data_IF_938927254816
#
_entry.id   IF_938927254816
#
_cell.length_a   1.000
_cell.length_b   1.000
_cell.length_c   1.000
_cell.angle_alpha   90.00
_cell.angle_beta   90.00
_cell.angle_gamma   90.00
#
_symmetry.space_group_name_H-M   'P 1'
#
loop_
_entity.id
_entity.type
_entity.pdbx_description
1 polymer ?
#
# COMPACT_ATOMS: atom_id res chain seq x y z
N UNK A 1 33.57 -6.92 12.13
CA UNK A 1 32.88 -7.09 10.86
C UNK A 1 31.52 -6.06 11.72
N UNK A 2 31.22 -5.24 10.87
CA UNK A 2 30.44 -3.66 11.54
C UNK A 2 29.20 -4.38 10.59
N UNK A 3 27.74 -4.44 11.13
CA UNK A 3 26.95 -5.16 10.70
C UNK A 3 26.56 -3.29 9.68
N UNK A 4 25.81 -3.33 8.39
CA UNK A 4 25.74 -2.23 7.71
C UNK A 4 24.58 -1.21 8.34
N UNK A 5 24.51 -0.69 8.67
CA UNK A 5 23.37 0.62 9.69
C UNK A 5 22.19 0.55 8.81
N UNK A 6 22.18 -0.11 7.34
CA UNK A 6 20.73 -0.11 6.47
C UNK A 6 20.24 -1.62 7.32
N UNK A 7 20.97 -2.39 7.52
CA UNK A 7 20.16 -3.59 8.01
C UNK A 7 19.58 -3.23 9.79
N UNK A 8 20.52 -2.92 10.29
CA UNK A 8 20.20 -2.75 12.02
C UNK A 8 18.61 -1.55 11.64
N UNK A 9 18.45 -0.28 11.07
CA UNK A 9 17.33 0.77 10.54
C UNK A 9 16.20 -0.83 10.28
N UNK A 10 16.57 -1.52 9.37
CA UNK A 10 15.50 -2.75 9.23
C UNK A 10 14.89 -3.60 10.32
N UNK A 11 15.65 -3.83 11.02
CA UNK A 11 15.51 -4.86 12.52
C UNK A 11 14.84 -3.90 13.45
N UNK A 12 14.95 -2.66 13.24
CA UNK A 12 14.75 -2.13 14.54
C UNK A 12 12.88 -1.34 13.76
N UNK A 13 13.22 -1.15 12.63
CA UNK A 13 11.69 -1.18 12.60
C UNK A 13 10.66 -2.11 12.09
N UNK A 14 11.44 -3.49 12.13
CA UNK A 14 10.17 -4.52 12.66
C UNK A 14 10.25 -4.96 14.10
N UNK A 15 11.03 -4.89 14.52
CA UNK A 15 10.74 -4.88 16.43
C UNK A 15 9.96 -4.01 16.99
N UNK A 16 9.59 -2.52 16.25
CA UNK A 16 9.04 -1.29 16.25
C UNK A 16 7.66 -1.69 15.88
N UNK A 17 7.14 -2.69 14.90
CA UNK A 17 6.20 -3.22 14.64
C UNK A 17 5.63 -4.23 15.46
N UNK A 18 6.28 -5.38 15.86
CA UNK A 18 6.40 -6.35 17.09
C UNK A 18 5.66 -5.80 18.71
N UNK A 19 6.15 -4.66 18.87
CA UNK A 19 6.12 -4.12 20.19
C UNK A 19 4.71 -3.20 20.12
N UNK A 20 4.15 -3.12 19.05
CA UNK A 20 2.71 -1.97 19.19
C UNK A 20 1.61 -2.04 19.43
N UNK A 21 1.51 -1.67 21.06
CA UNK A 21 0.39 -1.39 21.70
C UNK A 21 -0.75 -2.36 20.49
N UNK A 22 -1.87 -2.44 20.97
CA UNK A 22 -3.20 -2.82 20.24
C UNK A 22 -4.27 -1.89 19.72
N UNK A 23 -3.95 -0.59 20.82
CA UNK A 23 -4.69 0.81 20.34
C UNK A 23 -4.04 1.91 19.56
N UNK A 24 -2.64 1.45 19.12
CA UNK A 24 -2.18 2.68 18.22
C UNK A 24 -2.97 2.04 16.44
N UNK A 25 -2.81 4.14 15.71
CA UNK A 25 -3.39 3.82 14.60
C UNK A 25 -2.59 3.33 13.34
N UNK A 26 -3.40 1.79 12.75
CA UNK A 26 -2.84 1.80 11.48
C UNK A 26 -1.69 2.78 10.34
N UNK A 27 -0.77 2.45 10.73
CA UNK A 27 0.17 3.26 9.51
C UNK A 27 0.08 3.12 8.13
N UNK A 28 -0.84 4.04 7.18
CA UNK A 28 -0.66 3.70 6.12
C UNK A 28 -0.13 4.99 4.90
N UNK A 29 1.38 4.14 4.53
CA UNK A 29 2.02 5.19 3.89
C UNK A 29 1.42 5.28 1.78
N UNK A 30 1.03 6.09 1.37
CA UNK A 30 1.12 6.56 -0.49
C UNK A 30 2.00 6.78 -0.23
N UNK A 31 2.93 5.92 -1.53
CA UNK A 31 3.87 6.07 -2.57
C UNK A 31 3.37 6.31 -3.99
N UNK A 32 3.54 7.62 -4.33
CA UNK A 32 3.12 7.73 -5.88
C UNK A 32 4.20 7.60 -6.42
N UNK A 33 3.37 6.71 -8.07
CA UNK A 33 4.33 6.44 -8.75
C UNK A 33 3.61 7.36 -10.54
N UNK A 34 3.92 8.46 -10.77
CA UNK A 34 3.24 9.29 -11.86
C UNK A 34 2.55 10.30 -11.34
N UNK A 35 2.68 10.66 -10.23
CA UNK A 35 1.53 11.81 -9.34
C UNK A 35 2.35 12.50 -8.52
N UNK A 36 1.89 13.74 -8.41
CA UNK A 36 3.24 14.93 -7.78
C UNK A 36 2.61 14.45 -6.21
N UNK A 37 3.40 15.09 -4.98
CA UNK A 37 3.20 14.38 -4.00
C UNK A 37 2.10 15.28 -3.42
N UNK A 38 2.03 16.72 -4.17
CA UNK A 38 0.47 18.23 -3.60
C UNK A 38 -0.35 17.15 -4.11
N UNK A 39 -0.56 16.56 -4.60
CA UNK A 39 -1.85 15.91 -5.69
C UNK A 39 -2.34 15.34 -4.51
N UNK A 40 -1.31 13.90 -4.21
CA UNK A 40 -1.38 12.69 -2.83
C UNK A 40 -1.87 13.68 -1.57
N UNK A 41 -1.05 14.53 -1.48
CA UNK A 41 -1.28 15.02 0.35
C UNK A 41 -2.50 15.67 0.19
N UNK A 42 -3.54 16.18 -0.93
CA UNK A 42 -4.87 17.15 -1.12
C UNK A 42 -5.81 15.94 -0.87
N UNK A 43 -5.20 14.34 -1.44
CA UNK A 43 -6.67 13.10 -1.07
C UNK A 43 -6.33 12.90 -0.22
N UNK A 44 -5.14 12.59 0.81
CA UNK A 44 -4.64 12.21 1.93
C UNK A 44 -5.46 12.96 3.34
N UNK A 45 -5.97 14.70 2.95
CA UNK A 45 -6.38 15.83 3.58
C UNK A 45 -8.02 15.25 3.38
N UNK A 46 -8.49 14.49 2.68
CA UNK A 46 -9.91 14.13 2.56
C UNK A 46 -10.39 12.73 2.66
N UNK A 47 -8.95 12.15 2.98
CA UNK A 47 -9.29 10.70 3.77
C UNK A 47 -10.00 10.19 4.95
N UNK A 48 -10.69 9.28 5.61
CA UNK A 48 -11.45 9.17 6.66
C UNK A 48 -10.13 8.33 7.59
N UNK A 49 -10.17 9.32 8.67
CA UNK A 49 -9.30 8.34 9.74
C UNK A 49 -9.57 7.24 10.73
N UNK A 50 -11.29 6.89 10.26
CA UNK A 50 -11.59 5.81 10.81
C UNK A 50 -11.60 6.02 12.58
N UNK A 51 -12.15 6.44 12.89
CA UNK A 51 -12.28 6.72 14.45
C UNK A 51 -10.98 6.63 14.91
N UNK A 52 -9.67 7.13 14.48
CA UNK A 52 -8.30 7.48 14.24
C UNK A 52 -7.89 5.21 14.53
N UNK A 53 -8.26 5.09 14.04
CA UNK A 53 -8.25 3.64 13.61
C UNK A 53 -7.05 3.61 12.54
N UNK A 54 -7.06 4.36 11.29
CA UNK A 54 -6.20 5.10 10.22
C UNK A 54 -5.35 6.44 10.18
N UNK A 55 -4.13 6.49 10.17
CA UNK A 55 -3.23 7.01 10.04
C UNK A 55 -2.94 7.67 8.22
N UNK A 56 -3.02 8.32 7.96
CA UNK A 56 -2.25 8.58 6.84
C UNK A 56 -1.32 9.49 6.37
N UNK A 57 -0.60 8.61 5.61
CA UNK A 57 0.90 9.85 5.53
C UNK A 57 1.70 9.64 3.78
N UNK A 58 2.46 10.54 3.31
CA UNK A 58 3.46 10.44 2.14
C UNK A 58 4.27 9.46 2.51
N UNK A 59 4.43 8.32 1.71
CA UNK A 59 6.23 7.84 2.05
C UNK A 59 7.20 8.44 1.40
N UNK A 60 7.73 9.49 1.94
CA UNK A 60 9.35 9.75 1.64
C UNK A 60 10.20 8.88 1.42
N UNK A 61 10.12 7.87 1.91
CA UNK A 61 11.91 7.30 2.05
C UNK A 61 11.45 6.08 1.08
N UNK A 62 12.59 5.49 0.81
CA UNK A 62 12.24 3.90 -0.29
C UNK A 62 11.70 3.08 0.71
N UNK A 63 11.97 2.87 2.27
CA UNK A 63 12.05 1.98 3.36
C UNK A 63 10.59 2.45 3.55
N UNK A 64 9.89 3.26 3.95
CA UNK A 64 8.66 3.87 4.64
C UNK A 64 9.09 3.79 5.56
N UNK A 65 9.79 4.27 6.69
CA UNK A 65 9.95 3.90 7.90
C UNK A 65 8.82 4.26 8.92
N UNK A 66 8.62 3.48 9.77
CA UNK A 66 7.19 3.26 10.63
C UNK A 66 5.93 3.18 9.70
N UNK A 67 5.56 3.26 8.53
CA UNK A 67 5.00 2.68 7.79
C UNK A 67 4.28 1.12 8.43
N UNK A 68 2.80 0.54 8.31
CA UNK A 68 2.75 -0.52 8.91
C UNK A 68 2.14 -1.02 6.95
N UNK A 69 1.70 -0.45 6.32
CA UNK A 69 1.32 -0.81 4.86
C UNK A 69 2.30 0.18 3.76
N UNK A 70 2.36 -0.04 2.88
CA UNK A 70 2.43 0.86 2.05
C UNK A 70 1.77 0.80 1.19
N UNK A 71 1.18 1.61 0.40
CA UNK A 71 -0.04 1.97 -1.22
C UNK A 71 0.70 2.17 -2.09
N UNK A 72 0.56 1.78 -3.12
CA UNK A 72 1.80 2.13 -4.44
C UNK A 72 0.53 2.84 -4.94
N UNK A 73 0.78 3.78 -5.06
CA UNK A 73 -0.13 4.80 -6.01
C UNK A 73 -0.06 4.93 -7.42
N UNK A 74 -0.40 4.53 -8.67
CA UNK A 74 0.16 4.06 -9.42
C UNK A 74 -0.94 4.84 -11.03
N UNK A 75 -0.36 5.54 -11.20
CA UNK A 75 -0.93 6.90 -12.30
C UNK A 75 -1.10 5.72 -13.68
N UNK A 76 -1.68 5.02 -14.60
CA UNK A 76 -1.46 4.14 -15.63
C UNK A 76 -0.74 4.90 -17.11
N UNK A 77 -0.59 4.16 -18.07
CA UNK A 77 -0.42 5.18 -19.46
C UNK A 77 -1.21 5.58 -19.39
N UNK A 78 -0.99 6.76 -20.77
CA UNK A 78 -2.58 7.25 -21.71
C UNK A 78 -2.96 5.97 -22.38
N UNK A 79 -4.29 5.65 -22.46
CA UNK A 79 -5.32 4.89 -23.19
C UNK A 79 -4.92 3.67 -24.89
N UNK A 80 -3.85 3.25 -23.94
CA UNK A 80 -3.22 1.61 -24.62
C UNK A 80 -3.16 0.91 -23.87
N UNK A 81 -4.74 -0.36 -24.09
CA UNK A 81 -3.84 -1.27 -23.60
C UNK A 81 -2.73 -2.32 -23.40
N UNK A 82 -1.77 -2.49 -22.50
CA UNK A 82 -0.95 -3.19 -22.34
C UNK A 82 0.43 -1.95 -22.88
N UNK A 83 -0.16 -0.58 -23.09
CA UNK A 83 0.70 0.41 -23.10
C UNK A 83 2.31 0.31 -21.86
N UNK A 84 3.37 0.12 -22.62
CA UNK A 84 4.41 0.34 -21.38
C UNK A 84 4.19 1.53 -20.79
N UNK A 85 3.94 1.36 -19.14
CA UNK A 85 4.14 1.91 -18.44
C UNK A 85 5.31 2.61 -16.89
N UNK A 86 6.11 3.09 -17.35
CA UNK A 86 7.23 3.21 -16.16
C UNK A 86 6.83 3.18 -14.88
N UNK A 87 5.71 3.89 -14.43
CA UNK A 87 5.40 3.79 -13.20
C UNK A 87 4.60 2.45 -12.77
N UNK A 88 3.97 2.21 -14.01
CA UNK A 88 4.00 0.62 -13.02
C UNK A 88 4.92 -0.50 -13.12
N UNK A 89 6.20 0.04 -14.04
CA UNK A 89 6.92 -0.64 -13.80
C UNK A 89 8.27 -0.62 -12.51
N UNK A 90 7.92 0.46 -12.25
CA UNK A 90 8.73 1.42 -10.95
C UNK A 90 8.18 0.60 -9.70
N UNK A 91 6.56 0.50 -9.49
CA UNK A 91 5.47 -0.13 -8.56
C UNK A 91 5.57 -1.55 -8.33
N UNK A 92 6.22 -2.04 -9.32
CA UNK A 92 6.43 -3.37 -9.98
C UNK A 92 7.81 -3.96 -8.70
N UNK A 93 8.52 -3.03 -9.30
CA UNK A 93 10.28 -3.28 -8.74
C UNK A 93 10.56 -2.93 -7.15
N UNK A 94 9.51 -2.04 -6.66
CA UNK A 94 9.64 -1.34 -5.32
C UNK A 94 8.60 -2.56 -4.48
N UNK A 95 7.42 -3.32 -4.94
CA UNK A 95 6.86 -4.12 -4.83
C UNK A 95 7.78 -5.80 -4.32
N UNK A 96 8.17 -6.21 -5.42
CA UNK A 96 9.24 -7.13 -5.43
C UNK A 96 10.11 -7.51 -4.72
N UNK A 97 10.91 -5.77 -4.26
CA UNK A 97 12.08 -5.48 -3.07
C UNK A 97 11.37 -5.51 -1.79
N UNK A 98 9.82 -5.27 -1.26
CA UNK A 98 9.07 -4.94 -0.12
C UNK A 98 9.23 -6.62 0.20
N UNK A 99 8.43 -7.81 -0.74
CA UNK A 99 8.51 -9.37 -0.66
C UNK A 99 9.54 -9.71 -0.31
N UNK A 100 10.80 -9.77 -0.63
CA UNK A 100 12.24 -10.07 -0.30
C UNK A 100 12.26 -9.51 1.38
N UNK A 101 11.98 -8.59 1.72
CA UNK A 101 12.07 -8.11 2.64
C UNK A 101 11.21 -7.99 3.79
N UNK A 102 9.96 -8.72 3.77
CA UNK A 102 8.73 -8.90 4.36
C UNK A 102 7.75 -7.93 4.69
N UNK A 103 8.02 -6.86 3.93
CA UNK A 103 7.00 -5.91 3.99
C UNK A 103 5.77 -6.29 3.71
N UNK A 104 5.11 -5.29 3.57
CA UNK A 104 3.10 -5.36 3.33
C UNK A 104 2.93 -4.43 2.05
N UNK A 105 2.94 -4.13 1.42
CA UNK A 105 2.88 -3.21 0.37
C UNK A 105 2.09 -3.81 -0.89
N UNK A 106 1.38 -3.17 -1.19
CA UNK A 106 0.11 -3.63 -2.82
C UNK A 106 -0.07 -2.07 -3.33
N UNK A 107 0.01 -2.86 -4.71
CA UNK A 107 -0.54 -1.07 -5.92
C UNK A 107 -2.13 -0.67 -5.69
N UNK A 108 -2.30 0.27 -6.00
CA UNK A 108 -3.58 0.58 -6.95
C UNK A 108 -3.33 1.33 -7.93
N UNK A 109 -4.12 1.00 -8.65
CA UNK A 109 -3.82 1.34 -9.85
C UNK A 109 -4.87 2.55 -10.37
N UNK A 110 -4.94 3.85 -10.50
CA UNK A 110 -5.71 5.10 -10.34
C UNK A 110 -6.34 4.76 -11.92
N UNK A 111 -6.81 3.76 -12.50
CA UNK A 111 -7.50 3.98 -13.95
C UNK A 111 -8.33 2.05 -13.86
N UNK A 112 -8.57 1.98 -15.04
CA UNK A 112 -8.89 0.78 -15.56
C UNK A 112 -7.87 -0.83 -15.98
N UNK A 113 -8.94 -1.92 -15.61
CA UNK A 113 -8.24 -3.11 -15.61
C UNK A 113 -7.41 -3.23 -16.38
N UNK A 114 -7.88 -3.18 -17.95
CA UNK A 114 -6.75 -2.98 -18.93
C UNK A 114 -5.80 -2.50 -19.46
N UNK A 115 -5.48 -1.60 -18.09
CA UNK A 115 -4.22 -0.35 -17.84
C UNK A 115 -3.18 -1.30 -16.89
N UNK A 116 -3.40 -2.27 -16.31
CA UNK A 116 -2.45 -3.15 -15.59
C UNK A 116 -1.70 -3.35 -16.52
N UNK A 117 -0.16 -3.85 -15.72
CA UNK A 117 0.60 -4.44 -16.70
C UNK A 117 0.16 -5.59 -16.70
N UNK A 118 0.85 -6.19 -17.58
CA UNK A 118 0.87 -7.97 -18.02
C UNK A 118 1.41 -8.68 -16.92
N UNK A 119 2.58 -8.12 -16.33
CA UNK A 119 3.43 -9.14 -14.90
C UNK A 119 3.38 -8.08 -14.12
N UNK A 120 2.81 -8.60 -12.74
CA UNK A 120 2.27 -8.19 -11.60
C UNK A 120 2.77 -8.90 -10.41
N UNK A 121 3.74 -8.22 -9.69
CA UNK A 121 4.52 -8.69 -8.50
C UNK A 121 3.54 -7.54 -7.26
N UNK A 122 3.09 -8.91 -6.45
CA UNK A 122 2.77 -8.67 -5.26
C UNK A 122 1.11 -8.32 -4.93
N UNK A 123 0.45 -7.68 -5.02
CA UNK A 123 -1.29 -7.11 -4.94
C UNK A 123 -1.18 -6.12 -5.55
N UNK A 124 -1.87 -6.09 -6.44
CA UNK A 124 -2.33 -5.31 -7.02
C UNK A 124 -4.13 -4.96 -7.22
N UNK A 125 -4.92 -3.55 -6.88
CA UNK A 125 -6.28 -3.36 -7.10
C UNK A 125 -5.91 -2.41 -7.85
N UNK A 126 -7.52 -2.62 -8.49
CA UNK A 126 -8.08 -0.90 -9.64
C UNK A 126 -9.02 -0.15 -9.03
N UNK A 127 -8.84 0.87 -9.30
CA UNK A 127 -9.92 2.29 -8.97
C UNK A 127 -11.12 1.92 -9.67
N UNK A 128 -10.56 1.78 -10.87
CA UNK A 128 -11.81 1.85 -12.07
C UNK A 128 -12.30 3.10 -12.13
N UNK A 129 -13.76 3.47 -12.76
CA UNK A 129 -14.21 4.59 -12.71
C UNK A 129 -14.74 5.73 -11.17
N UNK A 130 -13.71 4.99 -9.60
CA UNK A 130 -13.96 6.01 -8.88
C UNK A 130 -12.65 6.94 -8.78
N UNK A 131 -13.26 7.86 -8.03
CA UNK A 131 -12.22 8.84 -7.97
C UNK A 131 -11.18 8.55 -7.18
N UNK A 132 -9.72 9.58 -6.96
CA UNK A 132 -8.09 8.53 -6.21
C UNK A 132 -8.84 8.75 -4.55
N UNK A 133 -9.37 9.51 -4.82
CA UNK A 133 -10.21 9.55 -2.71
C UNK A 133 -10.70 8.78 -2.35
N UNK A 134 -12.01 8.42 -3.34
CA UNK A 134 -12.76 7.18 -3.20
C UNK A 134 -12.17 6.00 -3.09
N UNK A 135 -11.41 5.84 -4.18
CA UNK A 135 -10.80 4.41 -4.11
C UNK A 135 -9.98 4.30 -3.12
N UNK A 136 -8.88 5.19 -2.42
CA UNK A 136 -8.01 5.22 -1.27
C UNK A 136 -9.19 5.34 0.49
N UNK A 137 -10.17 5.76 0.13
CA UNK A 137 -11.14 5.42 1.08
C UNK A 137 -11.58 3.78 1.45
N UNK A 138 -11.86 3.76 0.48
CA UNK A 138 -12.68 2.22 0.38
C UNK A 138 -11.58 1.48 0.58
N UNK A 139 -10.45 1.57 -0.05
CA UNK A 139 -8.98 0.44 0.32
C UNK A 139 -8.78 0.46 1.61
N UNK A 140 -9.16 1.76 2.62
CA UNK A 140 -8.43 2.36 3.66
C UNK A 140 -9.61 1.65 4.90
N UNK A 141 -11.24 1.41 4.52
CA UNK A 141 -12.10 1.20 5.03
C UNK A 141 -11.60 -0.61 5.02
N UNK A 142 -11.25 -1.49 3.81
CA UNK A 142 -11.38 -2.72 3.57
C UNK A 142 -10.20 -3.06 4.68
N UNK A 143 -9.00 -2.34 4.79
CA UNK A 143 -8.12 -2.74 5.41
C UNK A 143 -8.16 -2.54 6.96
N UNK A 144 -8.76 -1.64 7.13
CA UNK A 144 -9.11 -1.42 8.34
C UNK A 144 -10.33 -2.64 9.33
N UNK A 145 -11.07 -3.17 8.44
CA UNK A 145 -11.72 -3.87 8.54
C UNK A 145 -11.30 -5.47 8.59
N UNK A 146 -10.17 -5.40 8.20
CA UNK A 146 -9.46 -6.82 8.19
C UNK A 146 -8.68 -6.49 9.17
N UNK A 147 -7.64 -5.26 9.61
CA UNK A 147 -7.14 -5.60 10.63
C UNK A 147 -7.74 -5.40 12.16
N UNK A 148 -8.51 -5.33 12.25
CA UNK A 148 -9.59 -5.49 13.60
C UNK A 148 -9.03 -6.53 14.14
N UNK A 149 -8.74 -7.06 15.23
CA UNK A 149 -8.65 -8.13 16.17
C UNK A 149 -9.22 -9.14 16.01
N UNK A 150 -9.06 -9.98 15.16
CA UNK A 150 -9.80 -11.43 14.89
C UNK A 150 -8.99 -12.00 15.99
N UNK A 151 -9.63 -11.98 16.93
CA UNK A 151 -9.32 -13.24 18.42
C UNK A 151 -8.43 -14.43 17.87
N UNK A 152 -7.60 -14.90 16.73
CA UNK A 152 -7.29 -15.76 16.87
C UNK A 152 -5.33 -15.79 16.00
N UNK A 153 -4.05 -15.91 17.03
CA UNK A 153 -3.03 -16.29 17.02
C UNK A 153 -2.19 -15.59 15.53
N UNK A 154 -1.30 -14.78 15.41
CA UNK A 154 -0.22 -14.14 14.67
C UNK A 154 -0.41 -15.21 13.32
N UNK A 155 -0.01 -14.09 12.26
CA UNK A 155 0.81 -13.62 11.08
C UNK A 155 0.86 -14.54 9.60
N UNK A 156 -0.17 -15.14 9.17
CA UNK A 156 -0.58 -15.57 8.20
C UNK A 156 -1.38 -14.52 7.81
N UNK A 157 -2.19 -13.70 8.15
CA UNK A 157 -3.31 -13.13 7.88
C UNK A 157 -3.30 -11.96 7.47
N UNK A 158 -2.48 -11.58 7.40
CA UNK A 158 -1.79 -10.17 6.37
C UNK A 158 -1.58 -10.44 4.65
N UNK A 159 -1.46 -11.42 4.45
CA UNK A 159 -1.02 -11.69 2.68
C UNK A 159 -2.67 -12.26 2.39
N UNK A 160 -3.26 -13.17 2.98
CA UNK A 160 -4.58 -13.45 2.75
C UNK A 160 -5.65 -12.50 2.75
N UNK A 161 -5.44 -11.36 3.66
CA UNK A 161 -6.16 -9.96 3.92
C UNK A 161 -5.89 -9.26 2.22
N UNK A 162 -4.44 -9.06 1.69
CA UNK A 162 -4.09 -8.51 0.92
C UNK A 162 -5.31 -9.07 -0.38
N UNK A 163 -4.87 -10.69 -0.12
CA UNK A 163 -5.93 -11.38 -1.75
C UNK A 163 -7.09 -10.79 -1.18
N UNK A 164 -7.73 -11.18 -0.38
CA UNK A 164 -9.07 -10.42 -0.27
C UNK A 164 -9.48 -9.21 -0.43
N UNK A 165 -8.85 -8.66 0.08
CA UNK A 165 -8.87 -6.60 -0.50
C UNK A 165 -8.75 -6.62 -2.27
N UNK A 166 -8.35 -7.45 -2.48
CA UNK A 166 -8.29 -7.36 -4.46
C UNK A 166 -9.13 -7.55 -4.61
N UNK A 167 -9.66 -9.22 -4.55
CA UNK A 167 -10.77 -9.40 -5.22
C UNK A 167 -11.88 -8.46 -5.13
N UNK A 168 -12.48 -7.62 -3.98
CA UNK A 168 -13.13 -6.83 -3.64
C UNK A 168 -13.82 -5.21 -4.23
N UNK A 169 -12.33 -5.20 -4.84
CA UNK A 169 -12.22 -3.92 -5.26
C UNK A 169 -12.52 -4.00 -6.82
N UNK A 170 -12.07 -5.01 -7.48
CA UNK A 170 -12.07 -5.47 -8.99
C UNK A 170 -13.62 -5.88 -9.56
N UNK A 171 -15.09 -5.81 -8.09
CA UNK A 171 -16.09 -6.38 -8.64
C UNK A 171 -17.23 -4.96 -8.01
N UNK A 172 -16.23 -4.14 -8.28
CA UNK A 172 -17.45 -2.41 -7.86
C UNK A 172 -16.92 -1.91 -9.17
#
# INVERSE_FOLDING_TARGET
MTKPASVERADMARLARCHRNERAPLRIALRPWGFDARTVQSWIHALPTLDRTIAWGIATDRRAPGADIVVHVVRPAPAAPGQFCWNSVGANYALRQSLAACGTELALLIGDADQMPDERIGHWVVAGALPPATALARLGQLIAACAAPRRETQAPVRRTLMRLIAGQLDLA
#
